data_IF_164249750660
#
_entry.id   IF_164249750660
#
_cell.length_a   1.000
_cell.length_b   1.000
_cell.length_c   1.000
_cell.angle_alpha   90.00
_cell.angle_beta   90.00
_cell.angle_gamma   90.00
#
_symmetry.space_group_name_H-M   'P 1'
#
loop_
_entity.id
_entity.type
_entity.pdbx_description
1 polymer ?
#
# COMPACT_ATOMS: atom_id res chain seq x y z
N UNK A 1 59.60 8.97 -15.63
CA UNK A 1 57.78 8.25 -15.02
C UNK A 1 58.13 6.99 -14.32
N UNK A 2 58.81 6.53 -12.98
CA UNK A 2 58.86 5.28 -12.11
C UNK A 2 57.10 4.99 -11.94
N UNK A 3 56.81 3.54 -12.59
CA UNK A 3 56.03 3.08 -11.56
C UNK A 3 55.62 2.89 -10.57
N UNK A 4 54.70 3.50 -9.72
CA UNK A 4 54.44 3.09 -8.39
C UNK A 4 53.49 2.14 -8.36
N UNK A 5 54.64 0.55 -7.89
CA UNK A 5 53.79 -0.88 -7.70
C UNK A 5 53.15 -0.46 -6.48
N UNK A 6 51.87 -0.40 -6.33
CA UNK A 6 50.96 -0.76 -5.25
C UNK A 6 51.11 -2.13 -4.21
N UNK A 7 51.41 -1.78 -2.89
CA UNK A 7 51.44 -2.66 -2.13
C UNK A 7 50.42 -4.13 -2.13
N UNK A 8 50.47 -5.28 -1.53
CA UNK A 8 49.28 -5.98 -1.32
C UNK A 8 48.96 -5.64 -0.20
N UNK A 9 47.29 -5.75 0.16
CA UNK A 9 47.01 -5.44 1.51
C UNK A 9 46.72 -6.47 2.22
N UNK A 10 48.05 -7.01 3.61
CA UNK A 10 47.99 -8.17 4.27
C UNK A 10 46.70 -7.92 5.00
N UNK A 11 45.86 -9.18 4.64
CA UNK A 11 44.87 -9.52 5.94
C UNK A 11 45.33 -10.10 7.17
N UNK A 12 44.76 -9.26 8.76
CA UNK A 12 44.78 -9.90 10.03
C UNK A 12 44.19 -11.05 10.32
N UNK A 13 45.40 -11.68 10.74
CA UNK A 13 44.93 -13.58 10.98
C UNK A 13 43.66 -13.36 12.18
N UNK A 14 42.44 -14.51 11.68
CA UNK A 14 41.56 -15.09 12.42
C UNK A 14 41.77 -15.89 13.80
N UNK A 15 41.74 -14.87 14.41
CA UNK A 15 41.60 -15.79 15.92
C UNK A 15 40.62 -16.77 15.91
N UNK A 16 40.76 -18.17 16.23
CA UNK A 16 39.98 -19.23 16.43
C UNK A 16 39.59 -19.18 17.80
N UNK A 17 38.06 -19.14 18.02
CA UNK A 17 37.35 -19.57 19.33
C UNK A 17 36.53 -20.79 19.74
N UNK A 18 37.39 -21.69 19.38
CA UNK A 18 36.49 -23.13 19.84
C UNK A 18 36.76 -23.44 21.36
N UNK A 19 36.41 -23.55 22.29
CA UNK A 19 36.29 -24.58 23.13
C UNK A 19 34.91 -25.32 23.53
N UNK A 20 35.23 -26.59 23.90
CA UNK A 20 33.56 -27.45 23.75
C UNK A 20 33.30 -27.49 25.45
N UNK A 21 32.14 -27.46 24.54
CA UNK A 21 30.61 -28.09 26.32
C UNK A 21 30.59 -29.84 25.44
N UNK A 22 30.12 -30.08 26.61
CA UNK A 22 30.09 -31.91 26.32
C UNK A 22 28.80 -31.84 26.19
N UNK A 23 28.57 -33.25 25.22
CA UNK A 23 27.39 -34.06 24.58
C UNK A 23 26.35 -34.21 25.36
N UNK A 24 25.00 -34.37 24.92
CA UNK A 24 24.46 -34.47 25.30
C UNK A 24 23.63 -35.61 24.28
N UNK A 25 23.58 -36.61 23.99
CA UNK A 25 23.08 -38.00 23.12
C UNK A 25 21.62 -37.91 23.41
N UNK A 26 20.87 -37.29 22.31
CA UNK A 26 19.52 -37.54 22.00
C UNK A 26 19.25 -38.45 20.49
N UNK A 27 19.23 -39.29 20.15
CA UNK A 27 18.91 -40.04 19.52
C UNK A 27 18.05 -39.66 18.15
N UNK A 28 18.20 -39.17 17.30
CA UNK A 28 17.72 -39.39 15.74
C UNK A 28 16.66 -40.22 15.46
N UNK A 29 15.67 -40.30 15.75
CA UNK A 29 15.24 -41.55 14.58
C UNK A 29 14.56 -40.66 13.06
N UNK A 30 14.75 -41.82 12.50
CA UNK A 30 14.66 -41.75 10.91
C UNK A 30 13.24 -41.93 10.78
N UNK A 31 12.65 -40.51 10.19
CA UNK A 31 11.65 -41.24 9.60
C UNK A 31 11.45 -39.72 8.12
N UNK A 32 12.30 -41.36 7.52
CA UNK A 32 12.14 -40.93 5.96
C UNK A 32 11.01 -41.92 5.03
N UNK A 33 9.92 -40.99 5.60
CA UNK A 33 8.60 -41.51 4.61
C UNK A 33 8.25 -40.37 3.68
N UNK A 34 8.57 -40.99 2.59
CA UNK A 34 8.16 -40.67 1.24
C UNK A 34 6.38 -40.92 1.48
N UNK A 35 5.44 -39.92 1.09
CA UNK A 35 4.61 -40.26 0.43
C UNK A 35 4.06 -38.89 -0.43
N UNK A 36 3.73 -39.69 -1.46
CA UNK A 36 3.13 -39.35 -3.13
C UNK A 36 1.40 -38.92 -2.94
N UNK A 37 1.29 -37.45 -2.87
CA UNK A 37 -0.64 -37.33 -2.72
C UNK A 37 -0.07 -36.38 -4.37
N UNK A 38 -1.46 -36.63 -5.26
CA UNK A 38 -2.05 -36.36 -6.79
C UNK A 38 -2.50 -35.00 -6.65
N UNK A 39 -2.06 -34.24 -8.47
CA UNK A 39 -2.83 -33.78 -9.15
C UNK A 39 -3.96 -34.04 -9.13
N UNK A 40 -4.71 -32.97 -8.80
CA UNK A 40 -6.63 -33.21 -9.11
C UNK A 40 -6.74 -31.67 -9.74
N UNK A 41 -7.67 -32.22 -10.87
CA UNK A 41 -7.88 -30.97 -12.12
C UNK A 41 -9.24 -30.04 -11.62
N UNK A 42 -8.90 -28.56 -12.31
CA UNK A 42 -10.17 -27.60 -12.12
C UNK A 42 -11.15 -27.98 -12.54
N UNK A 43 -12.28 -27.43 -12.04
CA UNK A 43 -13.16 -26.72 -12.25
C UNK A 43 -15.01 -27.25 -12.54
N UNK A 44 -15.77 -26.66 -12.17
CA UNK A 44 -15.77 -25.14 -12.72
C UNK A 44 -16.58 -23.68 -11.79
N UNK A 45 -17.11 -22.94 -11.93
CA UNK A 45 -17.68 -21.49 -11.28
C UNK A 45 -19.14 -21.62 -11.47
N UNK A 46 -19.25 -21.47 -10.66
CA UNK A 46 -20.82 -21.23 -10.47
C UNK A 46 -21.39 -19.93 -9.86
N UNK A 47 -21.86 -19.02 -10.59
CA UNK A 47 -22.87 -17.72 -10.24
C UNK A 47 -23.78 -17.92 -9.70
N UNK A 48 -23.21 -17.22 -8.38
CA UNK A 48 -24.68 -16.64 -7.01
C UNK A 48 -24.69 -15.67 -7.10
N UNK A 49 -26.04 -14.54 -7.84
CA UNK A 49 -26.46 -13.92 -7.44
C UNK A 49 -27.08 -13.49 -6.38
N UNK A 50 -26.64 -12.91 -5.15
CA UNK A 50 -27.67 -12.64 -4.49
C UNK A 50 -28.02 -10.88 -3.48
N UNK A 51 -28.46 -10.29 -4.44
CA UNK A 51 -29.17 -8.67 -3.76
C UNK A 51 -29.52 -9.16 -2.57
N UNK A 52 -28.92 -8.09 -1.72
CA UNK A 52 -28.74 -7.66 -0.49
C UNK A 52 -28.78 -6.65 0.30
N UNK A 53 -30.20 -5.86 -0.07
CA UNK A 53 -30.02 -4.41 0.48
C UNK A 53 -30.15 -4.55 2.05
N UNK A 54 -29.18 -3.73 2.78
CA UNK A 54 -29.74 -2.93 3.78
C UNK A 54 -28.92 -2.01 4.56
N UNK A 55 -29.28 -0.66 4.70
CA UNK A 55 -28.64 0.30 5.87
C UNK A 55 -27.50 0.88 5.59
N UNK A 56 -26.97 1.67 4.40
CA UNK A 56 -26.20 2.79 4.85
C UNK A 56 -26.80 4.14 5.74
N UNK A 57 -26.04 4.14 6.86
CA UNK A 57 -26.33 5.25 7.67
C UNK A 57 -25.65 6.79 7.13
N UNK A 58 -26.61 7.57 6.77
CA UNK A 58 -26.15 8.58 6.86
C UNK A 58 -25.10 9.38 7.42
N UNK A 59 -23.86 9.50 7.74
CA UNK A 59 -23.39 10.14 8.29
C UNK A 59 -22.36 11.63 7.61
N UNK A 60 -22.77 12.58 7.44
CA UNK A 60 -22.66 13.71 6.56
C UNK A 60 -21.97 14.84 7.80
N UNK A 61 -21.08 15.31 7.18
CA UNK A 61 -20.53 16.70 7.71
C UNK A 61 -19.53 17.06 9.07
N UNK A 62 -18.27 16.96 8.51
CA UNK A 62 -17.85 18.48 9.64
C UNK A 62 -17.02 18.77 8.97
N UNK A 63 -16.89 19.85 7.81
CA UNK A 63 -15.40 20.52 7.43
C UNK A 63 -16.16 22.00 7.27
N UNK A 64 -15.33 23.36 7.74
CA UNK A 64 -15.41 24.34 7.64
C UNK A 64 -16.47 25.22 8.45
N UNK A 65 -15.86 25.63 9.43
CA UNK A 65 -16.46 26.98 10.15
C UNK A 65 -16.23 28.01 9.38
N UNK A 66 -17.23 28.33 8.60
CA UNK A 66 -17.82 29.97 7.84
C UNK A 66 -17.63 30.59 9.32
N UNK A 67 -16.79 31.97 9.25
CA UNK A 67 -16.86 33.62 9.81
C UNK A 67 -18.32 33.90 9.77
N UNK A 68 -19.30 34.48 10.55
CA UNK A 68 -20.18 35.21 10.24
C UNK A 68 -19.46 37.36 10.35
N UNK A 69 -19.80 37.17 8.72
CA UNK A 69 -19.45 38.64 8.56
C UNK A 69 -20.80 39.09 8.41
N UNK A 70 -20.90 40.43 8.64
CA UNK A 70 -21.88 40.94 8.86
C UNK A 70 -22.56 41.43 7.12
N UNK A 71 -24.14 41.42 7.50
CA UNK A 71 -24.98 41.83 6.59
C UNK A 71 -25.64 42.58 7.15
N UNK A 72 -24.96 43.98 6.08
CA UNK A 72 -25.81 45.30 5.66
C UNK A 72 -26.56 45.36 4.51
N UNK A 73 -27.84 45.34 4.85
CA UNK A 73 -29.20 45.46 4.43
C UNK A 73 -28.74 46.81 3.09
N UNK A 74 -28.32 47.10 1.98
CA UNK A 74 -28.15 48.06 1.18
C UNK A 74 -29.54 48.01 0.47
N UNK A 75 -30.27 49.49 0.65
CA UNK A 75 -31.67 50.03 0.19
C UNK A 75 -30.79 50.63 -0.98
N UNK A 76 -31.83 49.87 -1.95
CA UNK A 76 -31.33 50.92 -3.24
C UNK A 76 -32.11 50.50 -4.40
N UNK A 77 -32.89 51.62 -5.34
CA UNK A 77 -34.30 51.18 -6.31
C UNK A 77 -33.70 50.69 -7.52
N UNK A 78 -34.14 49.95 -8.26
CA UNK A 78 -34.13 50.27 -10.02
C UNK A 78 -33.61 48.52 -10.48
N UNK A 79 -34.71 47.62 -10.65
CA UNK A 79 -35.19 46.79 -11.28
C UNK A 79 -35.53 46.87 -12.39
N UNK A 80 -34.76 47.41 -13.12
CA UNK A 80 -35.06 48.17 -14.94
C UNK A 80 -33.65 47.77 -15.50
N UNK A 81 -32.95 46.98 -15.78
CA UNK A 81 -31.58 46.90 -16.73
C UNK A 81 -31.25 45.50 -16.72
N UNK A 82 -31.45 44.32 -16.40
CA UNK A 82 -30.85 43.24 -16.30
C UNK A 82 -31.08 41.97 -17.25
N UNK A 83 -32.77 42.40 -17.78
CA UNK A 83 -33.29 41.25 -18.74
C UNK A 83 -32.25 40.64 -19.94
N UNK A 84 -31.33 40.56 -19.98
CA UNK A 84 -31.05 40.25 -21.11
C UNK A 84 -29.39 39.35 -21.26
N UNK A 85 -29.38 39.38 -19.78
CA UNK A 85 -27.94 38.44 -19.54
C UNK A 85 -28.43 36.82 -18.49
N UNK A 86 -29.92 36.77 -18.43
CA UNK A 86 -30.57 35.76 -17.76
C UNK A 86 -30.20 34.32 -18.47
N UNK A 87 -30.46 34.01 -19.85
CA UNK A 87 -30.19 33.21 -20.45
C UNK A 87 -28.88 32.23 -20.73
N UNK A 88 -28.01 32.96 -20.55
CA UNK A 88 -26.54 33.02 -20.35
C UNK A 88 -25.71 31.87 -18.84
N UNK A 89 -26.54 33.33 -18.36
CA UNK A 89 -26.05 32.45 -16.94
C UNK A 89 -26.65 31.34 -16.25
N UNK A 90 -28.48 31.09 -16.75
CA UNK A 90 -28.76 29.45 -16.82
C UNK A 90 -27.81 28.48 -17.22
N UNK A 91 -27.66 28.58 -18.60
CA UNK A 91 -27.08 28.00 -19.36
C UNK A 91 -25.63 27.20 -18.72
N UNK A 92 -24.67 28.29 -18.43
CA UNK A 92 -23.34 27.76 -17.73
C UNK A 92 -23.28 27.28 -16.62
N UNK A 93 -24.44 27.62 -16.02
CA UNK A 93 -24.74 27.01 -13.88
C UNK A 93 -25.35 25.75 -14.38
N UNK A 94 -25.94 25.38 -15.23
CA UNK A 94 -26.39 23.71 -15.25
C UNK A 94 -25.45 23.09 -16.06
N UNK A 95 -24.47 23.99 -17.36
CA UNK A 95 -23.14 22.87 -17.60
C UNK A 95 -22.23 22.91 -16.41
N UNK A 96 -21.91 23.69 -15.96
CA UNK A 96 -21.28 23.35 -14.61
C UNK A 96 -21.53 22.27 -13.45
N UNK A 97 -22.87 22.45 -13.26
CA UNK A 97 -23.54 21.19 -12.40
C UNK A 97 -23.23 19.82 -12.82
N UNK A 98 -23.50 20.17 -14.29
CA UNK A 98 -23.38 18.73 -14.92
C UNK A 98 -22.21 17.90 -15.05
N UNK A 99 -21.03 19.05 -14.61
CA UNK A 99 -19.63 18.94 -15.06
C UNK A 99 -19.02 18.32 -13.45
N UNK A 100 -19.62 18.84 -12.41
CA UNK A 100 -19.35 17.95 -10.94
C UNK A 100 -19.64 16.53 -10.77
N UNK A 101 -20.79 15.82 -11.56
CA UNK A 101 -21.28 14.71 -11.69
C UNK A 101 -20.43 13.45 -11.97
N UNK A 102 -19.80 13.88 -13.24
CA UNK A 102 -18.82 13.49 -14.01
C UNK A 102 -17.42 13.47 -13.15
N UNK A 103 -16.94 13.73 -11.87
CA UNK A 103 -15.65 13.82 -11.30
C UNK A 103 -15.89 12.68 -10.83
N UNK A 104 -15.38 11.08 -11.51
CA UNK A 104 -15.63 9.54 -11.14
C UNK A 104 -14.97 9.30 -9.82
N UNK A 105 -15.91 7.67 -9.69
CA UNK A 105 -14.55 7.11 -8.88
C UNK A 105 -13.67 6.35 -9.60
N UNK A 106 -11.95 7.91 -9.16
CA UNK A 106 -11.40 7.66 -9.56
C UNK A 106 -10.74 6.18 -8.59
N UNK A 107 -10.16 4.81 -8.88
CA UNK A 107 -9.98 4.05 -8.40
C UNK A 107 -8.72 4.23 -7.50
N UNK A 108 -9.03 4.24 -6.21
CA UNK A 108 -8.26 4.37 -4.85
C UNK A 108 -7.32 3.28 -4.48
N UNK A 109 -6.27 3.16 -4.96
CA UNK A 109 -5.24 2.28 -5.01
C UNK A 109 -4.59 3.04 -3.59
N UNK A 110 -4.80 1.70 -2.52
CA UNK A 110 -4.51 2.30 -0.88
C UNK A 110 -3.00 2.37 -1.35
N UNK A 111 -2.52 3.29 -0.28
CA UNK A 111 -1.24 4.30 -0.50
C UNK A 111 -0.48 3.21 -0.07
N UNK A 112 -0.07 2.57 0.72
CA UNK A 112 0.62 1.25 1.02
C UNK A 112 0.71 0.24 -0.29
N UNK A 113 -0.38 -0.27 -1.06
CA UNK A 113 0.01 -0.92 -2.22
C UNK A 113 0.61 -0.06 -2.84
N UNK A 114 0.70 1.22 -3.44
CA UNK A 114 1.41 2.10 -4.43
C UNK A 114 2.38 2.21 -3.82
N UNK A 115 3.48 2.10 -3.10
CA UNK A 115 4.46 2.58 -3.05
C UNK A 115 4.99 1.29 -2.54
N UNK A 116 4.17 0.19 -2.34
CA UNK A 116 5.17 -1.48 -2.44
C UNK A 116 5.38 -1.63 -3.95
N UNK A 117 4.64 -1.98 -4.36
CA UNK A 117 4.32 -1.56 -6.33
C UNK A 117 5.42 -0.70 -6.89
N UNK A 118 5.82 0.21 -6.10
CA UNK A 118 6.89 1.16 -6.73
C UNK A 118 8.87 1.20 -6.44
N UNK A 119 8.39 0.74 -4.84
CA UNK A 119 9.82 0.66 -4.55
C UNK A 119 10.10 -0.47 -3.97
N UNK A 120 9.14 -1.63 -3.31
CA UNK A 120 9.58 -2.79 -2.86
C UNK A 120 10.79 -3.69 -4.18
N UNK A 121 10.06 -3.31 -5.59
CA UNK A 121 10.04 -4.24 -6.07
C UNK A 121 11.64 -4.20 -7.34
N UNK A 122 12.11 -2.67 -6.87
CA UNK A 122 13.30 -2.41 -8.10
C UNK A 122 14.21 -3.41 -7.65
N UNK A 123 14.68 -3.95 -6.32
CA UNK A 123 15.68 -4.47 -6.11
C UNK A 123 16.23 -5.96 -6.43
N UNK A 124 14.41 -6.44 -6.08
CA UNK A 124 14.33 -7.68 -6.54
C UNK A 124 12.59 -8.03 -6.57
N UNK A 125 12.02 -9.43 -6.81
CA UNK A 125 10.81 -9.48 -7.31
C UNK A 125 9.59 -9.38 -6.34
N UNK A 126 8.77 -9.83 -6.06
CA UNK A 126 7.80 -9.79 -5.10
C UNK A 126 7.32 -11.12 -4.29
N UNK A 127 8.07 -11.88 -5.14
CA UNK A 127 8.23 -13.43 -4.39
C UNK A 127 8.79 -13.66 -3.21
N UNK A 128 9.35 -12.59 -2.46
CA UNK A 128 9.61 -12.54 -1.10
C UNK A 128 9.25 -12.52 0.11
N UNK A 129 8.15 -10.90 -0.46
CA UNK A 129 6.82 -10.22 -0.27
C UNK A 129 6.16 -11.47 0.37
N UNK A 130 5.60 -12.03 -1.01
CA UNK A 130 4.36 -13.30 -1.01
C UNK A 130 5.10 -14.74 -0.15
N UNK A 131 6.42 -14.91 0.54
CA UNK A 131 6.71 -15.72 0.75
C UNK A 131 5.98 -15.43 2.29
N UNK A 132 6.04 -13.73 2.91
CA UNK A 132 6.05 -13.80 4.35
C UNK A 132 4.91 -13.29 4.65
N UNK A 133 3.67 -13.18 3.71
CA UNK A 133 2.37 -12.91 3.59
C UNK A 133 1.76 -13.65 4.52
N UNK A 134 0.98 -13.57 5.62
CA UNK A 134 0.13 -14.23 6.48
C UNK A 134 1.11 -14.97 7.54
N UNK A 135 2.90 -14.55 7.32
CA UNK A 135 3.23 -15.27 8.44
C UNK A 135 3.71 -14.22 9.40
N UNK A 136 4.46 -13.18 8.83
CA UNK A 136 4.60 -11.89 9.19
C UNK A 136 3.22 -11.25 10.33
N UNK A 137 3.73 -10.88 11.21
CA UNK A 137 2.51 -9.81 11.66
C UNK A 137 2.83 -8.22 11.16
N UNK A 138 2.60 -7.62 12.07
CA UNK A 138 3.13 -5.83 11.77
C UNK A 138 4.23 -5.74 12.53
N UNK A 139 4.60 -6.00 13.42
CA UNK A 139 5.84 -5.87 14.17
C UNK A 139 7.02 -6.54 12.99
N UNK A 140 6.32 -7.60 12.67
CA UNK A 140 7.70 -8.25 11.50
C UNK A 140 7.85 -7.92 10.69
N UNK A 141 6.79 -7.23 10.02
CA UNK A 141 6.94 -5.90 8.76
C UNK A 141 7.68 -5.41 9.31
N UNK A 142 7.41 -4.12 9.97
CA UNK A 142 8.40 -3.11 10.33
C UNK A 142 10.04 -3.62 10.69
N UNK A 143 10.24 -4.39 11.28
CA UNK A 143 11.71 -5.10 10.73
C UNK A 143 12.15 -4.96 9.44
N UNK A 144 11.49 -5.82 8.39
CA UNK A 144 11.42 -6.28 7.30
C UNK A 144 11.67 -4.79 6.59
N UNK A 145 10.36 -3.79 6.59
CA UNK A 145 10.65 -2.02 6.00
C UNK A 145 11.90 -1.75 6.67
N UNK A 146 11.97 -1.79 7.81
CA UNK A 146 13.21 -0.96 7.85
C UNK A 146 14.81 -1.35 7.14
N UNK A 147 15.03 -2.86 7.27
CA UNK A 147 15.63 -3.33 6.88
C UNK A 147 16.13 -2.94 5.17
N UNK A 148 14.35 -2.65 4.44
CA UNK A 148 15.38 -2.79 3.11
C UNK A 148 15.20 -1.40 3.33
N UNK A 149 14.34 -0.27 3.80
CA UNK A 149 15.00 1.25 3.59
C UNK A 149 16.89 1.55 3.97
N UNK A 150 16.82 0.42 4.95
CA UNK A 150 18.64 0.88 5.40
C UNK A 150 19.11 -0.03 3.97
N UNK A 151 18.73 -0.44 3.41
CA UNK A 151 19.50 -1.08 2.27
C UNK A 151 19.01 -0.57 0.82
N UNK A 152 18.81 0.49 1.13
CA UNK A 152 18.11 1.55 -0.17
C UNK A 152 17.45 2.05 -0.88
N UNK A 153 15.89 1.14 0.06
CA UNK A 153 14.37 1.29 -1.06
C UNK A 153 14.44 2.80 -0.59
N UNK A 154 13.60 3.22 -1.28
CA UNK A 154 13.36 5.06 -1.41
C UNK A 154 11.86 4.55 -1.05
N UNK A 155 12.11 4.97 0.11
CA UNK A 155 10.28 4.66 1.18
C UNK A 155 10.43 5.93 2.09
N UNK A 156 9.60 6.81 2.09
CA UNK A 156 9.78 7.60 3.35
C UNK A 156 9.32 7.57 4.70
N UNK A 157 9.35 8.36 5.54
CA UNK A 157 8.96 8.31 6.87
C UNK A 157 7.45 7.82 6.98
N UNK A 158 6.47 8.64 5.79
CA UNK A 158 5.28 8.84 5.94
C UNK A 158 4.72 7.48 5.37
N UNK A 159 5.90 7.30 4.46
CA UNK A 159 5.20 6.19 2.84
C UNK A 159 5.04 4.72 4.01
N UNK A 160 6.29 5.24 4.99
CA UNK A 160 6.54 3.68 5.65
C UNK A 160 5.45 3.26 6.54
N UNK A 161 4.88 3.43 7.15
CA UNK A 161 3.65 3.41 8.15
C UNK A 161 2.66 2.70 7.40
N UNK A 162 2.06 3.33 5.98
CA UNK A 162 1.20 2.92 4.81
C UNK A 162 1.52 1.45 4.32
N UNK A 163 2.86 1.30 3.79
CA UNK A 163 3.54 0.03 3.60
C UNK A 163 2.96 -1.46 4.55
N UNK A 164 4.01 -0.99 5.93
CA UNK A 164 3.45 -1.71 7.40
C UNK A 164 2.33 -1.99 7.27
N UNK A 165 1.18 -0.69 7.61
CA UNK A 165 -0.09 -1.54 7.41
C UNK A 165 -0.81 -2.21 6.84
N UNK A 166 -0.34 -1.90 5.59
CA UNK A 166 -0.99 -2.30 4.44
C UNK A 166 -0.59 -3.96 3.98
N UNK A 167 0.75 -4.11 4.23
CA UNK A 167 1.14 -5.63 3.97
C UNK A 167 1.02 -6.51 5.44
N UNK A 168 0.24 -6.02 6.50
CA UNK A 168 0.56 -6.70 7.39
C UNK A 168 -1.18 -7.48 7.87
N UNK A 169 -2.17 -6.48 6.54
CA UNK A 169 -3.64 -6.68 6.63
C UNK A 169 -3.79 -7.97 5.47
N UNK A 170 -2.62 -8.10 4.27
CA UNK A 170 -2.55 -8.78 3.17
C UNK A 170 -2.71 -10.73 3.47
N UNK A 171 -3.36 -10.89 2.60
CA UNK A 171 -3.13 -12.82 2.92
C UNK A 171 -3.36 -13.33 1.43
N UNK A 172 -2.23 -14.65 2.06
CA UNK A 172 -1.45 -15.71 0.65
C UNK A 172 -2.26 -15.61 -0.74
N UNK A 173 -2.22 -15.17 -1.56
CA UNK A 173 -2.40 -15.06 -3.26
C UNK A 173 -3.11 -14.02 -3.12
N UNK A 174 -3.23 -12.66 -2.37
CA UNK A 174 -3.82 -11.15 -2.94
C UNK A 174 -3.44 -10.49 -4.10
N UNK A 175 -4.17 -10.76 -4.69
CA UNK A 175 -3.57 -9.90 -6.37
C UNK A 175 -3.75 -7.85 -5.74
N UNK A 176 -2.92 -7.49 -6.48
CA UNK A 176 -1.56 -7.42 -7.42
C UNK A 176 -0.16 -8.48 -7.09
N UNK A 177 -0.55 -8.21 -5.66
CA UNK A 177 0.93 -8.50 -5.38
C UNK A 177 1.65 -9.70 -5.32
N UNK A 178 1.00 -10.48 -5.29
CA UNK A 178 1.17 -12.29 -5.28
C UNK A 178 0.53 -12.57 -6.25
N UNK A 179 0.79 -13.07 -7.64
CA UNK A 179 -0.34 -13.60 -9.13
C UNK A 179 0.38 -15.21 -8.30
#
# INVERSE_FOLDING_TARGET
MPHVRRAPRANPPHAPLHAPHAAAHVAAHDVRHAFREPSGPHGPHTAGSTTGNTAAHPGECASCRAVPGDLRPHAGPSRWLGALLGPLACTVGLAVALTALLTGCGDKTPQGEAVVMRACRICHGTERICADIGKLDRAGWEKTVDRMIAGGASVTPEERTAVIDWLSTRKPGDKPLCP
#
